data_IF_528956746086
#
_entry.id   IF_528956746086
#
_cell.length_a   1.000
_cell.length_b   1.000
_cell.length_c   1.000
_cell.angle_alpha   90.00
_cell.angle_beta   90.00
_cell.angle_gamma   90.00
#
_symmetry.space_group_name_H-M   'P 1'
#
loop_
_entity.id
_entity.type
_entity.pdbx_description
1 polymer ?
#
# COMPACT_ATOMS: atom_id res chain seq x y z
N UNK A 1 -7.58 21.45 11.79
CA UNK A 1 -6.93 20.02 11.96
C UNK A 1 -7.59 18.90 10.76
N UNK A 2 -6.63 18.15 10.17
CA UNK A 2 -7.41 17.55 9.67
C UNK A 2 -7.63 15.98 10.44
N UNK A 3 -8.12 15.31 9.85
CA UNK A 3 -8.79 13.97 10.75
C UNK A 3 -7.86 12.94 10.23
N UNK A 4 -7.21 12.12 11.60
CA UNK A 4 -6.12 11.56 10.68
C UNK A 4 -7.60 10.11 10.17
N UNK A 5 -6.29 9.70 9.27
CA UNK A 5 -6.88 8.64 8.39
C UNK A 5 -6.57 6.93 9.66
N UNK A 6 -5.48 7.10 9.71
CA UNK A 6 -5.12 5.77 10.99
C UNK A 6 -3.81 6.58 11.96
N UNK A 7 -4.63 6.13 13.26
CA UNK A 7 -3.92 6.46 14.40
C UNK A 7 -3.64 4.96 14.88
N UNK A 8 -2.12 5.07 15.35
CA UNK A 8 -1.40 3.87 15.74
C UNK A 8 -0.88 4.65 17.36
N UNK A 9 -0.92 3.56 18.12
CA UNK A 9 -0.97 3.86 19.89
C UNK A 9 0.13 3.14 20.26
N UNK A 10 1.09 3.12 20.66
CA UNK A 10 1.85 2.13 21.63
C UNK A 10 2.10 0.86 21.25
N UNK A 11 2.41 0.61 19.29
CA UNK A 11 2.69 -0.55 18.78
C UNK A 11 3.60 -1.31 19.57
N UNK A 12 3.81 -2.20 19.95
CA UNK A 12 4.79 -3.22 20.09
C UNK A 12 4.47 -4.61 19.63
N UNK A 13 5.34 -5.34 19.04
CA UNK A 13 5.66 -6.30 18.05
C UNK A 13 6.63 -7.39 18.20
N UNK A 14 6.85 -8.63 18.53
CA UNK A 14 8.11 -9.58 19.01
C UNK A 14 7.80 -10.80 18.06
N UNK A 15 8.64 -11.12 17.56
CA UNK A 15 8.63 -12.43 16.68
C UNK A 15 10.02 -13.25 17.72
N UNK A 16 9.40 -13.98 18.80
CA UNK A 16 10.08 -15.08 19.35
C UNK A 16 11.10 -13.93 20.32
N UNK A 17 12.72 -14.00 20.29
CA UNK A 17 13.45 -12.67 21.00
C UNK A 17 13.57 -11.71 20.55
N UNK A 18 13.17 -11.87 19.00
CA UNK A 18 13.13 -10.26 18.16
C UNK A 18 12.33 -9.26 18.49
N UNK A 19 12.29 -8.37 18.95
CA UNK A 19 11.63 -7.55 18.99
C UNK A 19 11.06 -6.10 17.86
N UNK A 20 10.65 -6.43 17.17
CA UNK A 20 10.06 -5.62 15.77
C UNK A 20 9.65 -4.47 15.96
N UNK A 21 8.78 -3.95 17.10
CA UNK A 21 8.44 -2.88 16.99
C UNK A 21 8.48 -2.63 18.44
N UNK A 22 8.93 -1.30 18.96
CA UNK A 22 8.91 -1.30 20.43
C UNK A 22 8.27 0.05 21.27
N UNK A 23 6.90 0.64 20.83
CA UNK A 23 5.83 1.44 21.33
C UNK A 23 5.86 2.13 19.90
N UNK A 24 5.50 1.85 18.86
CA UNK A 24 5.13 2.88 18.07
C UNK A 24 3.84 3.47 18.13
N UNK A 25 4.38 5.11 18.08
CA UNK A 25 2.69 6.12 17.49
C UNK A 25 3.24 6.73 16.81
N UNK A 26 2.25 6.78 16.02
CA UNK A 26 2.48 7.27 14.04
C UNK A 26 0.70 7.28 13.85
N UNK A 27 0.47 9.13 13.25
CA UNK A 27 -0.67 9.44 13.03
C UNK A 27 -0.35 8.98 11.51
N UNK A 28 -1.56 9.45 10.41
CA UNK A 28 -1.55 9.88 8.72
C UNK A 28 -2.55 10.15 8.70
N UNK A 29 -2.68 11.51 8.14
CA UNK A 29 -3.60 11.89 7.75
C UNK A 29 -4.34 11.97 6.55
N UNK A 30 -5.32 12.33 6.36
CA UNK A 30 -6.07 12.35 4.99
C UNK A 30 -5.43 12.24 3.85
N UNK A 31 -4.84 11.82 2.69
CA UNK A 31 -4.80 11.87 1.28
C UNK A 31 -3.25 12.45 1.75
N UNK A 32 -2.74 12.11 2.68
CA UNK A 32 -1.03 12.49 2.55
C UNK A 32 -0.71 11.50 2.18
N UNK A 33 0.50 11.41 1.21
CA UNK A 33 1.92 10.47 1.00
C UNK A 33 2.58 10.15 2.06
N UNK A 34 2.95 9.53 3.21
CA UNK A 34 3.45 9.48 3.77
C UNK A 34 4.91 8.18 3.43
N UNK A 35 6.18 8.63 3.71
CA UNK A 35 7.37 7.84 3.49
C UNK A 35 7.56 7.30 4.82
N UNK A 36 8.17 6.17 4.78
CA UNK A 36 8.28 5.06 6.07
C UNK A 36 10.05 4.70 5.86
N UNK A 37 10.65 5.02 6.04
CA UNK A 37 12.09 4.79 5.74
C UNK A 37 12.87 4.36 7.01
N UNK A 38 14.22 3.35 6.29
CA UNK A 38 14.89 3.22 6.95
C UNK A 38 15.75 1.44 6.74
N UNK A 39 16.61 1.33 7.40
CA UNK A 39 17.67 0.05 6.57
C UNK A 39 17.03 -0.86 7.22
N UNK A 40 17.57 -2.02 6.27
CA UNK A 40 16.55 -3.14 6.18
C UNK A 40 16.68 -3.98 7.74
N UNK A 41 15.44 -4.79 7.74
CA UNK A 41 15.40 -5.17 9.21
C UNK A 41 14.87 -4.23 10.41
N UNK A 42 14.79 -2.86 10.42
CA UNK A 42 14.69 -2.20 11.25
C UNK A 42 12.94 -2.59 12.00
N UNK A 43 11.88 -2.94 11.03
CA UNK A 43 10.61 -3.03 11.41
C UNK A 43 9.75 -2.54 10.91
N UNK A 44 10.05 -1.69 9.42
CA UNK A 44 9.02 -1.12 8.40
C UNK A 44 7.80 -2.26 8.11
N UNK A 45 7.68 -3.19 7.85
CA UNK A 45 7.23 -3.86 6.93
C UNK A 45 6.47 -4.67 8.29
N UNK A 46 6.69 -5.14 9.39
CA UNK A 46 6.13 -5.33 10.59
C UNK A 46 5.01 -4.34 11.08
N UNK A 47 5.93 -2.69 10.55
CA UNK A 47 4.50 -1.63 10.97
C UNK A 47 3.55 -1.99 10.25
N UNK A 48 3.95 -1.35 8.70
CA UNK A 48 2.71 -1.44 7.60
C UNK A 48 1.66 -2.89 8.18
N UNK A 49 2.60 -3.77 8.01
CA UNK A 49 1.20 -4.71 8.38
C UNK A 49 0.57 -4.99 9.64
N UNK A 50 0.94 -4.35 10.77
CA UNK A 50 0.33 -4.10 11.69
C UNK A 50 -0.83 -2.72 11.58
N UNK A 51 -0.12 -1.87 10.91
CA UNK A 51 -1.44 -0.50 10.54
C UNK A 51 -2.58 -0.97 9.40
N UNK A 52 -2.57 -2.09 8.77
CA UNK A 52 -3.20 -2.87 7.56
C UNK A 52 -3.80 -3.53 8.58
N UNK A 53 -3.52 -4.07 9.66
CA UNK A 53 -4.81 -5.05 10.32
C UNK A 53 -4.14 -6.61 9.60
N UNK A 54 -2.79 -6.48 9.05
CA UNK A 54 -2.81 -8.21 8.37
C UNK A 54 -2.15 -8.74 9.51
N UNK A 55 -1.08 -8.31 10.58
CA UNK A 55 -0.38 -8.93 11.97
C UNK A 55 -1.19 -8.34 13.31
N UNK A 56 -1.88 -8.77 13.95
CA UNK A 56 -2.07 -8.25 15.53
C UNK A 56 -0.63 -7.96 15.76
N UNK A 57 -0.62 -6.53 16.49
CA UNK A 57 0.21 -5.68 17.26
C UNK A 57 0.53 -6.52 19.08
N UNK A 58 1.19 -7.22 19.58
CA UNK A 58 1.63 -7.75 20.84
C UNK A 58 0.50 -6.71 22.28
N UNK A 59 1.22 -5.41 21.71
CA UNK A 59 0.05 -4.44 22.99
C UNK A 59 -0.07 -3.16 21.95
N UNK A 60 -0.48 -2.16 22.23
CA UNK A 60 -0.79 -1.11 21.31
C UNK A 60 -2.62 -1.15 20.59
N UNK A 61 -2.71 -0.02 19.82
CA UNK A 61 -3.93 -0.05 19.19
C UNK A 61 -3.73 0.35 17.64
N UNK A 62 -4.52 0.00 16.76
CA UNK A 62 -4.56 0.73 15.84
C UNK A 62 -5.79 1.07 15.44
N UNK A 63 -6.22 2.37 14.47
CA UNK A 63 -7.72 2.96 13.95
C UNK A 63 -7.31 3.31 12.91
N UNK A 64 -8.14 2.74 11.93
CA UNK A 64 -8.36 2.87 10.40
C UNK A 64 -9.52 3.74 10.30
N UNK A 65 -9.51 5.06 9.46
CA UNK A 65 -10.77 5.47 8.78
C UNK A 65 -12.14 5.36 9.98
N UNK A 66 -11.69 5.34 11.09
CA UNK A 66 -12.71 5.22 12.71
C UNK A 66 -12.76 4.07 13.23
N UNK A 67 -12.61 3.21 12.67
CA UNK A 67 -12.75 1.52 12.91
C UNK A 67 -11.47 1.13 13.86
N UNK A 68 -11.34 0.65 15.31
CA UNK A 68 -9.99 -0.11 15.98
C UNK A 68 -9.78 -1.67 15.12
N UNK A 69 -8.99 -1.78 14.06
CA UNK A 69 -8.48 -3.19 13.77
C UNK A 69 -8.08 -3.65 15.38
N UNK A 70 -7.52 -3.31 16.11
CA UNK A 70 -7.72 -4.33 17.01
C UNK A 70 -8.34 -4.95 17.95
N UNK A 71 -9.28 -4.37 18.17
CA UNK A 71 -10.99 -4.97 18.42
C UNK A 71 -11.39 -6.00 17.60
N UNK A 72 -10.64 -6.26 16.59
CA UNK A 72 -11.87 -6.90 15.63
C UNK A 72 -11.09 -7.90 15.69
N UNK A 73 -12.04 -9.81 14.92
CA UNK A 73 -11.55 -10.40 14.95
C UNK A 73 -10.92 -10.61 13.51
N UNK A 74 -10.07 -11.94 13.09
CA UNK A 74 -9.49 -12.15 11.95
C UNK A 74 -10.51 -11.67 10.86
N UNK A 75 -11.75 -12.15 10.68
CA UNK A 75 -12.53 -12.35 9.47
C UNK A 75 -13.28 -11.17 9.21
N UNK A 76 -13.37 -10.19 10.38
CA UNK A 76 -13.54 -8.81 10.09
C UNK A 76 -12.74 -8.12 9.81
N UNK A 77 -11.15 -8.18 10.47
CA UNK A 77 -9.93 -7.35 9.87
C UNK A 77 -9.84 -7.85 8.31
N UNK A 78 -10.43 -8.85 8.07
CA UNK A 78 -10.40 -9.37 6.43
C UNK A 78 -11.21 -8.42 5.32
N UNK A 79 -12.18 -8.32 6.30
CA UNK A 79 -13.48 -7.46 5.45
C UNK A 79 -12.82 -5.85 5.29
N UNK A 80 -12.44 -5.57 6.30
CA UNK A 80 -11.32 -4.12 6.53
C UNK A 80 -10.73 -3.94 5.29
N UNK A 81 -10.05 -4.75 5.05
CA UNK A 81 -8.62 -4.95 3.97
C UNK A 81 -9.49 -4.39 3.18
N UNK A 82 -10.07 -5.75 2.61
CA UNK A 82 -10.79 -5.74 1.14
C UNK A 82 -11.46 -4.61 0.83
N UNK A 83 -12.28 -3.76 1.89
CA UNK A 83 -12.94 -3.03 1.43
C UNK A 83 -12.22 -1.33 1.26
N UNK A 84 -11.17 -1.45 2.47
CA UNK A 84 -10.75 -0.01 2.42
C UNK A 84 -9.03 -0.17 2.50
N UNK A 85 -8.13 -1.01 2.12
CA UNK A 85 -7.52 -1.29 2.19
C UNK A 85 -6.17 -1.53 0.34
N UNK A 86 -5.69 -1.30 0.15
CA UNK A 86 -5.05 -1.49 -1.12
C UNK A 86 -3.33 -1.97 -1.17
N UNK A 87 -2.80 -2.88 -1.69
CA UNK A 87 -1.51 -3.50 -1.47
C UNK A 87 -0.63 -3.22 -2.79
N UNK A 88 0.53 -2.70 -2.87
CA UNK A 88 1.39 -2.75 -3.85
C UNK A 88 2.58 -3.49 -3.04
N UNK A 89 3.16 -4.69 -3.53
CA UNK A 89 4.14 -5.08 -3.12
C UNK A 89 5.78 -4.89 -4.28
N UNK A 90 7.04 -5.22 -3.89
CA UNK A 90 8.19 -4.62 -4.72
C UNK A 90 8.33 -5.47 -5.83
N UNK A 91 7.59 -6.99 -5.40
CA UNK A 91 7.57 -7.74 -6.92
C UNK A 91 5.97 -7.94 -7.70
N UNK A 92 4.91 -7.14 -7.60
CA UNK A 92 3.85 -7.04 -8.05
C UNK A 92 2.85 -8.01 -7.53
N UNK A 93 3.55 -9.48 -6.90
CA UNK A 93 2.84 -10.83 -6.21
C UNK A 93 1.39 -10.62 -7.72
N UNK A 94 1.47 -10.57 -8.87
CA UNK A 94 0.48 -11.10 -9.97
C UNK A 94 0.12 -12.55 -10.00
N UNK A 95 -1.03 -13.04 -9.51
CA UNK A 95 -1.31 -14.33 -9.93
C UNK A 95 -1.02 -14.70 -11.62
N UNK A 96 -0.44 -15.90 -11.78
CA UNK A 96 0.91 -15.63 -13.14
C UNK A 96 -0.54 -16.65 -13.87
N UNK A 97 -1.67 -17.18 -13.56
CA UNK A 97 -2.30 -18.03 -14.33
C UNK A 97 -3.14 -17.37 -14.58
N UNK A 98 -3.63 -16.16 -14.33
CA UNK A 98 -4.45 -15.01 -14.77
C UNK A 98 -4.17 -13.54 -15.38
N UNK A 99 -4.99 -13.54 -16.41
CA UNK A 99 -4.76 -12.10 -17.55
C UNK A 99 -4.80 -11.15 -16.17
N UNK A 100 -4.13 -9.75 -17.13
CA UNK A 100 -4.13 -8.70 -15.83
C UNK A 100 -5.37 -8.44 -15.85
N UNK A 101 -6.82 -8.22 -16.40
CA UNK A 101 -8.13 -7.60 -16.63
C UNK A 101 -8.73 -8.92 -15.06
N UNK A 102 -8.07 -10.20 -15.14
CA UNK A 102 -8.45 -11.19 -14.02
C UNK A 102 -7.85 -10.59 -12.67
N UNK A 103 -6.57 -10.09 -12.86
CA UNK A 103 -6.09 -10.16 -11.45
C UNK A 103 -6.55 -8.43 -11.17
N UNK A 104 -6.62 -7.54 -11.64
CA UNK A 104 -7.20 -6.10 -11.58
C UNK A 104 -8.58 -6.51 -10.67
N UNK A 105 -9.61 -7.57 -11.91
CA UNK A 105 -10.78 -7.56 -11.13
C UNK A 105 -11.32 -8.31 -9.74
N UNK A 106 -9.96 -9.52 -9.55
CA UNK A 106 -9.80 -10.17 -8.56
C UNK A 106 -10.62 -9.59 -6.78
N UNK A 107 -10.16 -8.42 -6.46
CA UNK A 107 -11.06 -7.52 -5.32
C UNK A 107 -12.37 -7.64 -5.18
N UNK A 108 -12.89 -7.28 -6.69
CA UNK A 108 -14.10 -6.79 -6.85
C UNK A 108 -14.65 -7.98 -6.88
N UNK A 109 -14.54 -9.05 -7.29
CA UNK A 109 -15.47 -10.68 -7.06
C UNK A 109 -15.24 -10.66 -6.25
N UNK A 110 -14.30 -10.86 -5.19
CA UNK A 110 -14.02 -11.19 -4.02
C UNK A 110 -15.43 -10.34 -2.90
N UNK A 111 -15.10 -8.57 -3.30
CA UNK A 111 -16.69 -7.89 -2.52
C UNK A 111 -17.76 -8.64 -3.19
N UNK A 112 -17.82 -9.37 -3.75
CA UNK A 112 -19.50 -9.63 -4.23
C UNK A 112 -19.77 -9.23 -5.53
N UNK A 113 -19.14 -8.50 -6.56
CA UNK A 113 -19.37 -7.77 -7.62
C UNK A 113 -19.41 -9.38 -8.74
N UNK A 114 -20.68 -8.64 -9.45
CA UNK A 114 -20.64 -9.41 -10.79
C UNK A 114 -19.45 -9.63 -11.76
N UNK A 115 -19.15 -10.77 -12.62
CA UNK A 115 -17.93 -10.76 -13.31
C UNK A 115 -18.06 -9.30 -14.43
N UNK A 116 -18.85 -9.56 -14.81
CA UNK A 116 -19.20 -8.43 -16.06
C UNK A 116 -18.75 -6.70 -15.44
N UNK A 117 -19.66 -6.62 -14.57
CA UNK A 117 -19.02 -5.40 -13.77
C UNK A 117 -17.58 -5.01 -13.11
N UNK A 118 -17.03 -6.36 -12.36
CA UNK A 118 -15.89 -6.34 -12.12
C UNK A 118 -14.78 -5.95 -13.53
N UNK A 119 -14.89 -7.00 -14.25
CA UNK A 119 -14.02 -6.81 -15.53
C UNK A 119 -14.45 -5.51 -16.01
N UNK A 120 -15.94 -4.88 -16.56
CA UNK A 120 -15.46 -3.31 -16.90
C UNK A 120 -14.89 -2.57 -16.20
N UNK A 121 -14.82 -2.53 -15.17
CA UNK A 121 -14.11 -1.51 -14.23
C UNK A 121 -12.40 -2.07 -14.14
N UNK A 122 -12.22 -3.12 -13.99
CA UNK A 122 -11.05 -3.65 -14.29
C UNK A 122 -9.96 -2.89 -15.26
N UNK A 123 -10.72 -3.01 -16.35
CA UNK A 123 -10.09 -2.46 -17.86
C UNK A 123 -10.20 -0.75 -17.82
N UNK A 124 -11.05 -0.49 -17.27
CA UNK A 124 -10.96 1.19 -16.66
C UNK A 124 -10.21 1.47 -16.01
N UNK A 125 -9.58 0.58 -15.40
CA UNK A 125 -8.08 0.68 -14.16
C UNK A 125 -6.96 0.92 -15.37
N UNK A 126 -6.87 -0.36 -16.18
CA UNK A 126 -5.78 -0.56 -16.71
C UNK A 126 -5.69 0.45 -17.55
N UNK A 127 -6.44 0.85 -18.53
CA UNK A 127 -6.45 1.99 -19.50
C UNK A 127 -6.42 3.35 -18.60
N UNK A 128 -6.39 3.76 -17.23
CA UNK A 128 -5.92 5.10 -16.91
C UNK A 128 -4.35 5.14 -16.22
N UNK A 129 -4.23 3.30 -16.64
CA UNK A 129 -2.70 3.56 -16.32
C UNK A 129 -1.99 3.15 -17.39
N UNK A 130 -2.50 3.21 -18.58
CA UNK A 130 -1.55 2.86 -19.68
C UNK A 130 -1.47 1.72 -20.28
N UNK A 131 -2.26 0.72 -19.97
CA UNK A 131 -2.54 -0.50 -20.15
C UNK A 131 -3.30 -1.52 -21.02
N UNK A 132 -4.04 -0.48 -21.38
CA UNK A 132 -5.63 -1.24 -21.99
C UNK A 132 -5.15 -1.94 -23.32
N UNK A 133 -4.11 -2.07 -24.06
CA UNK A 133 -3.98 -3.01 -25.50
C UNK A 133 -3.46 -4.22 -24.28
N UNK A 134 -2.88 -4.77 -22.95
CA UNK A 134 -2.55 -5.43 -22.21
C UNK A 134 -3.15 -6.72 -21.68
N UNK A 135 -4.26 -6.06 -21.33
CA UNK A 135 -5.61 -6.19 -20.74
C UNK A 135 -5.50 -7.72 -20.59
N UNK A 136 -5.78 -8.92 -21.74
CA UNK A 136 -5.65 -9.99 -21.89
C UNK A 136 -4.22 -10.54 -21.74
N UNK A 137 -3.58 -9.86 -21.70
CA UNK A 137 -2.50 -10.76 -21.49
C UNK A 137 -1.89 -11.25 -19.88
N UNK A 138 -1.16 -12.34 -19.50
CA UNK A 138 -0.68 -12.59 -19.10
C UNK A 138 0.23 -11.75 -18.32
N UNK A 139 0.98 -11.80 -17.01
CA UNK A 139 1.96 -11.61 -16.00
C UNK A 139 3.31 -11.97 -16.50
N UNK A 140 3.65 -12.91 -17.07
CA UNK A 140 5.01 -13.42 -17.75
C UNK A 140 5.17 -13.47 -19.24
N UNK A 141 3.86 -12.53 -19.94
CA UNK A 141 4.23 -11.68 -20.82
C UNK A 141 4.84 -10.03 -21.03
N UNK A 142 4.41 -9.72 -19.80
CA UNK A 142 4.97 -8.40 -19.67
C UNK A 142 6.06 -7.80 -19.14
N UNK A 143 6.40 -6.53 -19.02
CA UNK A 143 7.55 -6.24 -18.41
C UNK A 143 7.65 -5.91 -17.49
N UNK A 144 8.54 -5.99 -16.44
CA UNK A 144 8.05 -5.53 -14.75
C UNK A 144 7.51 -4.12 -14.52
N UNK A 145 7.71 -3.31 -15.46
CA UNK A 145 6.88 -1.92 -15.06
C UNK A 145 5.82 -2.09 -15.40
N UNK A 146 5.20 -2.85 -16.58
CA UNK A 146 4.08 -3.03 -16.85
C UNK A 146 3.01 -4.30 -15.45
N UNK A 147 3.91 -5.38 -15.15
CA UNK A 147 3.11 -5.93 -14.13
C UNK A 147 3.06 -5.28 -13.33
N UNK A 148 3.73 -4.35 -12.46
CA UNK A 148 3.78 -3.38 -11.40
C UNK A 148 2.56 -1.95 -11.80
N UNK A 149 2.77 -1.69 -12.76
CA UNK A 149 0.77 -1.07 -12.82
C UNK A 149 -0.27 -2.02 -12.72
N UNK A 150 -0.07 -3.37 -13.33
CA UNK A 150 -1.21 -4.05 -13.02
C UNK A 150 -1.91 -4.26 -11.76
N UNK A 151 -0.56 -4.48 -10.63
CA UNK A 151 -0.42 -4.68 -9.53
C UNK A 151 -1.38 -2.98 -9.01
N UNK A 152 -1.11 -1.85 -9.08
CA UNK A 152 -0.94 -0.77 -8.35
C UNK A 152 -2.40 -0.97 -8.77
N UNK A 153 -3.03 -1.21 -10.45
CA UNK A 153 -4.17 -1.05 -10.85
C UNK A 153 -5.28 -1.83 -9.83
N UNK A 154 -5.14 -3.44 -9.91
CA UNK A 154 -5.14 -4.43 -8.88
C UNK A 154 -5.48 -3.87 -6.87
N UNK A 155 -4.46 -2.96 -6.66
CA UNK A 155 -4.65 -2.59 -5.24
C UNK A 155 -5.74 -1.37 -5.23
N UNK A 156 -5.98 -0.34 -6.43
CA UNK A 156 -6.64 0.85 -6.42
C UNK A 156 -8.08 0.29 -6.75
N UNK A 157 -8.33 -0.69 -7.67
CA UNK A 157 -9.95 -0.65 -8.27
C UNK A 157 -11.03 -0.62 -7.26
N UNK A 158 -10.71 -1.56 -6.08
CA UNK A 158 -11.79 -1.03 -5.22
C UNK A 158 -12.07 0.44 -4.50
N UNK A 159 -10.81 1.59 -5.06
CA UNK A 159 -11.27 2.88 -4.31
C UNK A 159 -10.64 2.78 -3.02
N UNK A 160 -9.56 2.14 -2.54
CA UNK A 160 -9.34 2.08 -1.12
C UNK A 160 -9.13 3.22 -0.52
N UNK A 161 -9.54 3.64 1.07
CA UNK A 161 -9.15 4.54 1.37
C UNK A 161 -7.45 4.95 1.85
N UNK A 162 -6.78 3.88 2.01
CA UNK A 162 -5.23 3.64 2.00
C UNK A 162 -4.71 2.98 1.65
N UNK A 163 -3.47 3.02 0.96
CA UNK A 163 -2.75 2.39 -0.23
C UNK A 163 -1.56 2.13 0.69
N UNK A 164 -1.30 1.27 0.81
CA UNK A 164 0.09 0.82 1.44
C UNK A 164 1.27 -0.23 0.02
N UNK A 165 2.37 1.10 0.11
CA UNK A 165 3.36 0.98 -1.18
C UNK A 165 4.71 -0.02 -0.42
N UNK A 166 4.65 -1.29 -0.53
CA UNK A 166 6.07 -1.83 0.46
C UNK A 166 7.01 -2.11 -1.29
N UNK A 167 7.95 -1.22 -1.28
CA UNK A 167 8.89 -1.27 -1.85
C UNK A 167 8.60 -1.13 -3.53
N UNK A 168 7.50 -0.53 -4.26
CA UNK A 168 6.82 -0.63 -5.04
C UNK A 168 7.61 -0.28 -6.61
N UNK A 169 8.59 -0.07 -6.22
CA UNK A 169 9.92 -0.14 -7.68
C UNK A 169 10.87 -0.51 -7.60
N UNK A 170 10.99 -1.30 -6.19
CA UNK A 170 12.80 -1.77 -6.04
C UNK A 170 13.42 -3.05 -6.72
N UNK A 171 12.54 -3.23 -7.75
CA UNK A 171 12.84 -4.75 -8.91
C UNK A 171 13.16 -3.99 -10.09
N UNK A 172 12.31 -2.59 -9.98
CA UNK A 172 12.30 -2.00 -11.60
C UNK A 172 14.07 -0.55 -11.86
N UNK A 173 13.92 -0.96 -13.18
CA UNK A 173 15.47 -0.01 -13.53
C UNK A 173 14.62 1.45 -12.81
N UNK A 174 15.60 2.92 -13.42
CA UNK A 174 15.37 3.38 -12.82
C UNK A 174 14.40 4.31 -13.36
N UNK A 175 14.40 4.22 -15.01
CA UNK A 175 13.20 5.10 -15.77
C UNK A 175 12.26 4.67 -15.44
N UNK A 176 12.08 3.28 -15.55
CA UNK A 176 10.54 2.32 -15.10
C UNK A 176 10.36 3.04 -13.97
N UNK A 177 11.02 2.95 -12.52
CA UNK A 177 10.60 3.28 -11.55
C UNK A 177 10.00 4.82 -11.65
N UNK A 178 10.91 5.71 -11.87
CA UNK A 178 9.68 7.24 -11.94
C UNK A 178 8.78 6.75 -12.53
N UNK A 179 8.09 6.02 -13.82
CA UNK A 179 7.34 6.36 -14.64
C UNK A 179 5.79 5.69 -13.64
N UNK A 180 6.46 4.83 -13.06
CA UNK A 180 5.85 3.56 -12.19
C UNK A 180 4.87 4.67 -11.28
N UNK A 181 5.89 4.88 -10.22
CA UNK A 181 5.88 5.89 -9.25
C UNK A 181 4.65 7.39 -9.59
N UNK A 182 5.28 7.47 -10.56
CA UNK A 182 4.87 8.82 -11.03
C UNK A 182 3.29 8.59 -11.82
N UNK A 183 2.66 7.85 -12.26
CA UNK A 183 1.41 7.39 -12.59
C UNK A 183 0.77 6.66 -11.05
N UNK A 184 1.51 5.90 -10.20
CA UNK A 184 0.54 6.17 -9.08
C UNK A 184 0.13 7.13 -8.31
N UNK A 185 1.03 8.16 -8.19
CA UNK A 185 0.75 9.29 -7.11
C UNK A 185 -0.08 10.08 -8.16
N UNK A 186 0.03 10.39 -9.49
CA UNK A 186 -1.40 11.09 -10.15
C UNK A 186 -2.58 10.28 -9.77
N UNK A 187 -2.85 9.10 -9.96
CA UNK A 187 -4.30 8.42 -9.54
C UNK A 187 -4.63 8.67 -8.41
N UNK A 188 -3.24 8.64 -7.27
CA UNK A 188 -3.80 8.29 -5.63
C UNK A 188 -4.08 9.87 -5.65
N UNK A 189 -3.52 11.17 -6.42
CA UNK A 189 -4.06 12.38 -5.42
C UNK A 189 -5.20 12.75 -6.45
N UNK A 190 -5.53 12.31 -7.79
CA UNK A 190 -6.87 12.71 -7.73
C UNK A 190 -7.86 11.94 -7.13
N UNK A 191 -7.73 10.52 -7.11
CA UNK A 191 -8.94 10.25 -5.69
C UNK A 191 -9.11 10.51 -4.47
N UNK A 192 -8.21 11.08 -3.79
CA UNK A 192 -7.83 11.43 -2.33
C UNK A 192 -7.24 10.16 -1.51
N UNK A 193 -6.83 9.33 -2.09
CA UNK A 193 -6.43 7.87 -1.61
C UNK A 193 -5.20 7.96 -0.35
N UNK A 194 -4.97 7.51 0.70
CA UNK A 194 -4.16 8.16 1.63
C UNK A 194 -2.75 6.87 0.96
N UNK A 195 -1.61 7.37 1.17
CA UNK A 195 -1.13 6.53 0.65
C UNK A 195 0.26 6.07 2.07
N UNK A 196 1.36 5.27 2.15
CA UNK A 196 1.92 4.69 3.12
C UNK A 196 3.19 3.93 2.39
N UNK A 197 3.79 4.52 2.07
CA UNK A 197 4.82 4.16 1.23
C UNK A 197 6.42 3.59 1.89
N UNK A 198 6.65 2.32 1.82
CA UNK A 198 8.27 1.74 2.53
C UNK A 198 9.06 2.19 1.14
N UNK A 199 9.93 3.27 1.67
CA UNK A 199 11.12 2.89 0.50
C UNK A 199 12.42 3.24 1.54
N UNK A 200 13.79 2.55 1.13
CA UNK A 200 14.75 3.03 1.47
C UNK A 200 15.35 4.01 0.69
N UNK A 201 14.57 4.18 -0.90
CA UNK A 201 15.20 5.40 -1.97
C UNK A 201 15.03 6.55 -1.18
N UNK A 202 15.64 7.75 -1.08
CA UNK A 202 15.78 9.06 -0.75
C UNK A 202 14.83 9.52 -1.77
N UNK A 203 15.08 9.21 -3.30
CA UNK A 203 14.43 9.55 -4.26
C UNK A 203 13.16 9.38 -4.66
N UNK A 204 12.81 8.27 -4.40
CA UNK A 204 11.36 7.42 -3.75
C UNK A 204 10.63 8.28 -2.77
N UNK A 205 11.12 8.57 -1.46
CA UNK A 205 11.08 9.27 -0.42
C UNK A 205 10.70 10.81 -1.12
N UNK A 206 10.91 11.18 -1.64
CA UNK A 206 10.84 13.09 -1.80
C UNK A 206 9.43 13.12 -2.91
N UNK A 207 8.88 12.03 -3.16
CA UNK A 207 7.60 12.45 -3.47
C UNK A 207 6.66 12.19 -2.66
N UNK A 208 6.97 11.88 -0.96
CA UNK A 208 6.04 11.25 -0.15
C UNK A 208 5.73 13.45 0.63
N UNK A 209 4.74 13.12 1.16
CA UNK A 209 4.63 14.79 1.93
C UNK A 209 5.04 15.07 3.10
N UNK A 210 5.54 13.72 3.46
CA UNK A 210 6.20 13.47 5.24
C UNK A 210 6.78 12.33 4.78
N UNK A 211 8.12 11.78 5.82
CA UNK A 211 9.10 11.02 5.68
C UNK A 211 8.92 11.35 7.91
N UNK A 212 8.73 9.39 7.74
CA UNK A 212 9.23 9.12 9.31
C UNK A 212 10.69 8.23 9.29
N UNK A 213 11.24 7.60 9.76
CA UNK A 213 12.15 6.90 9.95
C UNK A 213 12.53 5.83 11.43
N UNK A 214 11.66 5.00 10.98
CA UNK A 214 12.13 3.67 11.67
C UNK A 214 13.21 2.83 11.55
N UNK A 215 13.83 2.93 12.88
CA UNK A 215 15.52 2.48 13.66
C UNK A 215 14.79 1.39 14.48
N UNK A 216 15.32 0.34 14.73
CA UNK A 216 15.42 -0.61 15.51
C UNK A 216 13.90 -0.91 16.71
N UNK A 217 13.07 -0.46 15.85
CA UNK A 217 11.42 -0.82 15.70
C UNK A 217 11.19 0.56 16.55
N UNK A 218 11.75 1.65 16.71
CA UNK A 218 11.22 2.76 16.74
C UNK A 218 11.33 3.51 16.05
N UNK A 219 10.35 4.82 16.36
CA UNK A 219 9.98 5.89 14.99
C UNK A 219 11.31 6.80 15.81
N UNK A 220 12.03 7.51 14.76
CA UNK A 220 12.77 8.35 14.81
C UNK A 220 12.84 9.94 13.93
N UNK A 221 12.09 10.77 14.53
CA UNK A 221 12.14 11.88 13.83
C UNK A 221 10.84 11.60 12.91
N UNK A 222 9.70 13.16 12.61
CA UNK A 222 9.00 13.12 11.45
C UNK A 222 9.67 14.46 10.76
N UNK A 223 9.76 14.58 9.60
CA UNK A 223 10.32 15.75 8.61
C UNK A 223 9.70 15.77 7.34
N UNK A 224 8.39 17.04 7.75
CA UNK A 224 7.93 17.72 6.48
C UNK A 224 9.01 17.12 5.11
N UNK A 225 8.86 17.19 4.06
CA UNK A 225 9.10 17.22 3.35
C UNK A 225 8.94 19.02 2.43
N UNK A 226 10.26 19.67 2.17
CA UNK A 226 10.18 20.73 1.41
C UNK A 226 9.79 20.53 0.27
N UNK A 227 8.70 21.23 0.11
CA UNK A 227 8.68 21.30 -1.79
C UNK A 227 9.28 21.62 -2.87
N UNK A 228 10.04 21.37 -3.73
CA UNK A 228 10.65 21.08 -4.59
C UNK A 228 10.03 22.48 -5.49
#
# INVERSE_FOLDING_TARGET
>A
MADPIITATGLTKSFGPTQALRGIDLTVERGEVLAVMGPSGSGKSTLVHCLAGVISPDSGSVVLDGTDLTALSPDQRAKVRLQRIGFVFQFGQLLPDLTATDNVALPLLMAGRSRRAANTQAIAWLDRLGLGDQADKSPGSMSGGQAQRVAIARALVTRPAVLFADEPTGSLDSVSSESVLGAMLEVVRESGTTVVLITHDARTAAYADREVIVRDGLLSGAYASVPA
#
